data_IF_833999651186
#
_entry.id   IF_833999651186
#
_cell.length_a   1.000
_cell.length_b   1.000
_cell.length_c   1.000
_cell.angle_alpha   90.00
_cell.angle_beta   90.00
_cell.angle_gamma   90.00
#
_symmetry.space_group_name_H-M   'P 1'
#
loop_
_entity.id
_entity.type
_entity.pdbx_description
1 polymer ?
#
# COMPACT_ATOMS: atom_id res chain seq x y z
N UNK A 1 15.92 19.09 -3.75
CA UNK A 1 16.18 17.50 -4.50
C UNK A 1 16.97 17.96 -5.33
N UNK A 2 18.40 17.81 -5.45
CA UNK A 2 18.97 17.67 -6.30
C UNK A 2 19.03 16.77 -7.98
N UNK A 3 19.49 16.85 -9.24
CA UNK A 3 19.09 16.69 -9.94
C UNK A 3 19.36 15.23 -10.12
N UNK A 4 20.41 14.81 -9.32
CA UNK A 4 20.88 13.20 -9.21
C UNK A 4 19.76 12.54 -8.36
N UNK A 5 18.67 12.74 -7.37
CA UNK A 5 17.70 12.15 -6.93
C UNK A 5 17.36 11.40 -8.04
N UNK A 6 16.72 9.88 -7.08
CA UNK A 6 15.65 9.01 -7.70
C UNK A 6 14.63 9.30 -8.17
N UNK A 7 14.12 10.19 -7.19
CA UNK A 7 12.77 10.81 -7.10
C UNK A 7 12.31 12.31 -8.20
N UNK A 8 13.41 12.94 -8.81
CA UNK A 8 13.80 13.88 -9.70
C UNK A 8 13.47 13.07 -10.96
N UNK A 9 14.34 12.17 -11.10
CA UNK A 9 14.31 10.97 -12.26
C UNK A 9 13.20 10.47 -12.46
N UNK A 10 12.24 10.23 -11.99
CA UNK A 10 11.05 9.76 -11.99
C UNK A 10 9.78 10.89 -12.71
N UNK A 11 9.90 12.24 -11.90
CA UNK A 11 9.59 13.09 -12.46
C UNK A 11 9.85 13.63 -13.67
N UNK A 12 10.72 13.91 -14.20
CA UNK A 12 11.26 14.36 -14.90
C UNK A 12 12.00 13.89 -16.51
N UNK A 13 12.23 12.09 -16.00
CA UNK A 13 12.93 11.48 -17.38
C UNK A 13 11.51 10.51 -17.88
N UNK A 14 11.85 9.37 -18.45
CA UNK A 14 11.07 8.57 -19.50
C UNK A 14 9.39 8.27 -18.84
N UNK A 15 8.67 8.89 -19.13
CA UNK A 15 7.08 8.63 -18.35
C UNK A 15 7.12 7.13 -18.11
N UNK A 16 7.13 6.49 -19.16
CA UNK A 16 6.96 5.04 -18.87
C UNK A 16 7.27 4.34 -17.37
N UNK A 17 8.95 5.03 -17.12
CA UNK A 17 9.53 4.71 -15.93
C UNK A 17 8.67 4.13 -14.54
N UNK A 18 8.20 5.69 -14.06
CA UNK A 18 7.21 5.76 -13.46
C UNK A 18 6.01 4.79 -13.00
N UNK A 19 5.37 4.41 -14.53
CA UNK A 19 4.01 4.07 -14.79
C UNK A 19 4.08 2.33 -14.48
N UNK A 20 5.60 1.71 -14.94
CA UNK A 20 5.98 0.70 -14.79
C UNK A 20 6.20 0.29 -13.09
N UNK A 21 6.69 1.25 -12.85
CA UNK A 21 7.02 0.55 -11.57
C UNK A 21 5.83 0.63 -10.51
N UNK A 22 4.65 1.29 -10.52
CA UNK A 22 3.72 1.14 -10.53
C UNK A 22 2.70 -0.48 -10.60
N UNK A 23 2.74 -0.80 -11.53
CA UNK A 23 2.37 -1.78 -11.97
C UNK A 23 3.20 -2.81 -11.16
N UNK A 24 4.71 -2.94 -11.06
CA UNK A 24 5.63 -4.02 -10.69
C UNK A 24 5.69 -3.54 -9.20
N UNK A 25 5.31 -2.67 -8.40
CA UNK A 25 5.20 -2.94 -7.35
C UNK A 25 3.86 -2.93 -6.20
N UNK A 26 2.50 -3.11 -7.44
CA UNK A 26 1.62 -4.05 -6.95
C UNK A 26 1.44 -5.11 -7.16
N UNK A 27 1.90 -5.77 -8.15
CA UNK A 27 2.32 -7.41 -8.06
C UNK A 27 2.81 -7.56 -6.95
N UNK A 28 3.99 -6.78 -6.61
CA UNK A 28 4.34 -7.41 -5.08
C UNK A 28 3.95 -7.14 -3.99
N UNK A 29 3.21 -6.19 -3.90
CA UNK A 29 1.88 -6.30 -2.78
C UNK A 29 1.42 -7.22 -2.88
N UNK A 30 0.23 -7.94 -3.99
CA UNK A 30 -0.57 -8.80 -4.21
C UNK A 30 0.53 -10.43 -3.74
N UNK A 31 2.01 -10.66 -3.98
CA UNK A 31 2.82 -11.68 -3.87
C UNK A 31 2.97 -11.61 -2.19
N UNK A 32 3.27 -10.34 -1.43
CA UNK A 32 3.47 -10.30 -0.21
C UNK A 32 2.11 -10.68 0.63
N UNK A 33 1.09 -10.24 0.48
CA UNK A 33 0.14 -10.22 0.86
C UNK A 33 -0.23 -11.90 0.68
N UNK A 34 0.14 -12.63 -0.48
CA UNK A 34 -0.25 -14.03 -0.06
C UNK A 34 0.59 -14.62 0.44
N UNK A 35 2.05 -14.30 0.80
CA UNK A 35 2.82 -14.67 2.07
C UNK A 35 2.17 -14.64 3.50
N UNK A 36 2.08 -13.52 3.50
CA UNK A 36 0.90 -13.16 5.26
C UNK A 36 -0.13 -14.19 5.37
N UNK A 37 -0.87 -14.69 4.46
CA UNK A 37 -2.12 -15.48 4.26
C UNK A 37 -1.37 -16.83 3.92
N UNK A 38 -0.01 -17.76 3.86
CA UNK A 38 0.05 -18.81 4.19
C UNK A 38 0.90 -18.94 4.96
N UNK A 39 1.49 -17.93 5.78
CA UNK A 39 1.92 -17.98 7.57
C UNK A 39 0.97 -17.64 8.21
N UNK A 40 0.11 -17.16 8.37
CA UNK A 40 -1.48 -17.37 9.16
C UNK A 40 -1.96 -18.32 9.19
N UNK A 41 -1.77 -19.14 8.19
CA UNK A 41 -2.60 -20.54 7.78
C UNK A 41 -1.72 -21.76 8.36
N UNK A 42 -0.54 -21.55 8.25
CA UNK A 42 0.60 -22.56 8.79
C UNK A 42 0.16 -22.36 10.61
N UNK A 43 0.36 -21.18 10.88
CA UNK A 43 0.23 -20.63 12.38
C UNK A 43 -1.28 -21.44 12.86
N UNK A 44 -2.49 -20.81 12.15
CA UNK A 44 -3.85 -21.72 12.79
C UNK A 44 -3.75 -22.99 12.56
N UNK A 45 -2.98 -24.09 12.09
CA UNK A 45 -3.22 -25.51 11.81
C UNK A 45 -2.20 -25.86 12.79
N UNK A 46 -1.06 -25.08 13.19
CA UNK A 46 -0.57 -25.81 14.76
C UNK A 46 -1.51 -25.20 16.17
N UNK A 47 -2.29 -24.36 16.13
CA UNK A 47 -3.09 -24.35 17.57
C UNK A 47 -4.13 -25.16 17.56
N UNK A 48 -4.47 -26.23 16.63
CA UNK A 48 -5.21 -26.99 17.03
C UNK A 48 -4.48 -28.32 17.62
N UNK A 49 -3.21 -28.06 18.06
CA UNK A 49 -2.20 -29.21 18.41
C UNK A 49 -1.55 -28.67 19.95
N UNK A 50 -1.85 -29.69 20.72
CA UNK A 50 -1.66 -29.58 22.08
C UNK A 50 -0.04 -30.46 22.05
N UNK A 51 0.64 -29.72 22.81
CA UNK A 51 2.12 -30.18 23.05
C UNK A 51 3.50 -29.99 22.83
N UNK A 52 4.18 -30.76 22.24
CA UNK A 52 5.45 -30.46 21.73
C UNK A 52 5.91 -29.72 20.49
N UNK A 53 4.64 -29.34 20.11
CA UNK A 53 4.84 -27.68 18.75
C UNK A 53 5.11 -26.41 19.29
N UNK A 54 5.50 -26.16 21.21
CA UNK A 54 5.54 -24.65 20.70
C UNK A 54 6.86 -23.63 20.34
N UNK A 55 7.70 -24.56 19.98
CA UNK A 55 8.52 -24.17 19.42
C UNK A 55 9.13 -23.75 17.99
N UNK A 56 8.13 -24.55 16.98
CA UNK A 56 6.91 -24.73 15.80
C UNK A 56 6.28 -23.19 15.80
N UNK A 57 5.31 -23.02 16.67
CA UNK A 57 4.70 -22.32 17.20
C UNK A 57 5.11 -20.68 17.12
N UNK A 58 6.57 -20.93 17.86
CA UNK A 58 6.76 -19.27 17.87
C UNK A 58 7.66 -19.03 16.70
N UNK A 59 8.40 -20.25 15.71
CA UNK A 59 8.62 -19.97 14.39
C UNK A 59 7.91 -19.31 13.45
N UNK A 60 7.02 -19.87 13.26
CA UNK A 60 5.54 -19.54 12.29
C UNK A 60 5.46 -17.93 12.48
N UNK A 61 4.77 -17.81 14.25
CA UNK A 61 4.46 -16.63 14.45
C UNK A 61 5.51 -15.92 14.01
N UNK A 62 6.86 -15.89 13.93
CA UNK A 62 7.63 -15.15 13.87
C UNK A 62 7.59 -14.78 12.46
N UNK A 63 7.93 -15.95 11.72
CA UNK A 63 7.81 -16.01 9.97
C UNK A 63 6.38 -15.31 9.50
N UNK A 64 5.32 -15.33 10.15
CA UNK A 64 3.80 -14.26 9.63
C UNK A 64 4.10 -12.68 10.49
N UNK A 65 4.87 -12.49 11.10
CA UNK A 65 5.23 -11.25 11.80
C UNK A 65 6.04 -10.34 10.63
N UNK A 66 7.36 -11.28 10.17
CA UNK A 66 8.05 -10.80 8.96
C UNK A 66 7.45 -10.73 7.94
N UNK A 67 6.60 -11.98 7.78
CA UNK A 67 6.23 -11.15 6.33
C UNK A 67 4.70 -10.15 6.60
N UNK A 68 4.56 -9.81 7.15
CA UNK A 68 3.55 -8.21 7.21
C UNK A 68 4.50 -7.74 7.38
N UNK A 69 5.83 -7.33 7.64
CA UNK A 69 6.48 -5.96 7.74
C UNK A 69 7.20 -6.25 6.12
N UNK A 70 7.26 -7.47 5.61
CA UNK A 70 7.36 -6.98 4.28
C UNK A 70 5.90 -6.57 3.52
N UNK A 71 5.04 -7.09 3.52
CA UNK A 71 3.90 -6.60 3.24
C UNK A 71 3.63 -5.13 2.98
N UNK A 72 4.04 -4.65 4.86
CA UNK A 72 4.16 -3.10 4.94
C UNK A 72 5.04 -2.38 3.87
N UNK A 73 6.37 -2.82 3.66
CA UNK A 73 7.07 -2.72 3.26
C UNK A 73 7.19 -2.38 1.39
N UNK A 74 6.45 -3.24 0.61
CA UNK A 74 5.72 -3.28 -0.77
C UNK A 74 4.66 -2.29 -0.93
N UNK A 75 3.94 -2.20 0.40
CA UNK A 75 2.50 -0.96 0.23
C UNK A 75 3.14 0.21 0.39
N UNK A 76 4.27 0.38 1.08
CA UNK A 76 4.92 1.85 1.05
C UNK A 76 5.42 2.32 -0.29
N UNK A 77 5.91 1.33 -0.77
CA UNK A 77 7.09 1.65 -2.40
C UNK A 77 5.37 1.33 -3.35
N UNK A 78 4.55 1.32 -3.36
CA UNK A 78 3.40 1.41 -3.89
C UNK A 78 2.39 2.12 -4.28
N UNK A 79 2.82 3.20 -2.83
CA UNK A 79 1.89 4.41 -2.73
C UNK A 79 3.23 5.34 -2.63
N UNK A 80 4.41 5.93 -2.50
CA UNK A 80 5.43 6.32 -3.12
C UNK A 80 5.09 6.70 -4.40
N UNK A 81 5.29 5.33 -5.39
CA UNK A 81 5.33 5.03 -6.40
C UNK A 81 4.41 5.74 -7.44
N UNK A 82 3.47 5.59 -6.29
CA UNK A 82 1.84 6.43 -7.25
C UNK A 82 1.50 7.71 -6.51
N UNK A 83 2.25 8.65 -5.77
CA UNK A 83 2.32 10.04 -5.40
C UNK A 83 3.30 10.29 -6.78
N UNK A 84 4.20 9.69 -6.94
CA UNK A 84 5.13 10.53 -7.86
C UNK A 84 4.69 10.37 -9.48
N UNK A 85 3.56 9.41 -9.60
CA UNK A 85 2.87 9.38 -10.87
C UNK A 85 1.65 10.35 -10.93
N UNK A 86 1.13 11.14 -9.57
CA UNK A 86 0.49 11.96 -9.64
C UNK A 86 0.76 12.95 -9.57
N UNK A 87 1.80 13.56 -9.03
CA UNK A 87 2.78 14.88 -8.86
C UNK A 87 3.50 15.17 -10.54
N UNK A 88 3.56 14.10 -10.93
CA UNK A 88 4.44 14.14 -12.46
C UNK A 88 3.37 14.73 -13.38
N UNK A 89 2.13 14.04 -12.97
CA UNK A 89 0.56 14.29 -13.99
C UNK A 89 0.29 16.05 -12.86
N UNK A 90 0.85 16.71 -12.69
CA UNK A 90 -0.09 17.99 -11.92
C UNK A 90 -0.97 17.23 -11.04
N UNK A 91 -1.49 16.15 -10.45
CA UNK A 91 -2.27 16.09 -9.37
C UNK A 91 -1.70 16.28 -8.01
N UNK A 92 -1.83 16.95 -7.50
CA UNK A 92 -1.83 17.06 -5.74
C UNK A 92 -2.31 15.79 -5.00
N UNK A 93 -1.37 16.30 -3.74
CA UNK A 93 -2.25 14.90 -2.53
C UNK A 93 -3.18 15.45 -2.10
N UNK A 94 -3.98 16.75 -2.35
CA UNK A 94 -4.94 17.18 -1.60
C UNK A 94 -6.46 16.78 -2.24
N UNK A 95 -6.06 16.80 -3.51
CA UNK A 95 -7.21 16.33 -4.89
C UNK A 95 -7.52 14.69 -4.55
N UNK A 96 -6.22 13.88 -4.75
CA UNK A 96 -6.24 12.81 -4.53
C UNK A 96 -6.98 12.44 -3.11
N UNK A 97 -6.60 12.91 -2.06
CA UNK A 97 -7.35 12.43 -0.85
C UNK A 97 -8.76 12.93 -0.79
N UNK A 98 -8.93 13.97 -1.12
CA UNK A 98 -10.42 14.34 -1.06
C UNK A 98 -11.26 13.49 -2.39
N UNK A 99 -10.83 13.19 -3.07
CA UNK A 99 -10.98 11.71 -4.04
C UNK A 99 -11.46 10.66 -3.41
N UNK A 100 -10.52 10.12 -2.75
CA UNK A 100 -10.84 9.04 -1.14
C UNK A 100 -11.80 9.60 -0.65
N UNK A 101 -12.07 10.55 -0.18
CA UNK A 101 -13.18 11.16 0.88
C UNK A 101 -14.18 10.90 0.60
N UNK A 102 -14.78 11.40 -0.61
CA UNK A 102 -15.85 11.52 -1.49
C UNK A 102 -16.27 10.29 -1.48
N UNK A 103 -15.44 9.17 -2.30
CA UNK A 103 -15.82 8.25 -2.23
C UNK A 103 -16.35 7.33 -0.81
N UNK A 104 -16.18 7.49 -0.10
CA UNK A 104 -16.35 6.89 1.21
C UNK A 104 -18.13 7.19 1.75
N UNK A 105 -19.08 6.52 1.74
CA UNK A 105 -20.37 6.63 2.44
C UNK A 105 -20.15 7.18 4.00
N UNK A 106 -20.83 7.59 3.76
CA UNK A 106 -21.24 7.90 5.09
C UNK A 106 -21.37 7.15 6.43
N UNK A 107 -21.61 5.88 6.38
CA UNK A 107 -21.72 4.85 7.32
C UNK A 107 -20.23 4.30 7.26
N UNK A 108 -19.41 4.42 6.64
CA UNK A 108 -17.83 4.20 6.52
C UNK A 108 -16.77 5.81 6.75
N UNK A 109 -17.61 6.55 7.19
CA UNK A 109 -16.66 7.79 7.34
C UNK A 109 -16.52 7.60 8.99
N UNK A 110 -16.08 8.03 9.34
CA UNK A 110 -14.86 8.06 11.15
C UNK A 110 -16.07 9.21 11.53
N UNK A 111 -16.66 8.97 12.57
CA UNK A 111 -17.00 9.76 13.66
C UNK A 111 -16.96 11.42 13.49
N UNK A 112 -17.25 12.28 13.23
CA UNK A 112 -16.68 13.78 12.98
C UNK A 112 -16.32 13.83 11.38
N UNK A 113 -15.88 13.03 10.94
CA UNK A 113 -15.35 13.59 9.61
C UNK A 113 -16.38 13.92 8.59
N UNK A 114 -16.25 14.88 7.97
CA UNK A 114 -16.94 15.73 6.88
C UNK A 114 -16.15 15.58 5.37
N UNK A 115 -17.86 15.31 4.55
CA UNK A 115 -17.37 15.07 3.47
C UNK A 115 -16.74 16.69 2.78
N UNK A 116 -15.51 16.28 1.50
CA UNK A 116 -15.23 17.14 1.04
C UNK A 116 -15.81 17.93 -0.21
N UNK A 117 -16.41 19.06 -0.46
CA UNK A 117 -17.37 19.33 -1.44
C UNK A 117 -16.46 18.95 -2.67
N UNK A 118 -16.65 19.02 -4.30
CA UNK A 118 -16.19 18.80 -5.53
C UNK A 118 -15.33 19.70 -5.63
N UNK A 119 -15.55 21.04 -5.40
CA UNK A 119 -14.53 22.09 -5.33
C UNK A 119 -13.39 21.89 -5.07
N UNK A 120 -12.71 21.08 -3.93
CA UNK A 120 -11.67 20.31 -3.73
C UNK A 120 -10.83 19.27 -4.77
N UNK A 121 -11.84 18.91 -5.57
CA UNK A 121 -11.66 17.77 -6.96
C UNK A 121 -11.68 18.31 -8.16
N UNK A 122 -11.03 18.85 -8.82
CA UNK A 122 -11.62 19.00 -10.40
C UNK A 122 -11.74 17.95 -10.95
N UNK A 123 -12.93 17.53 -11.29
CA UNK A 123 -13.22 16.40 -11.99
C UNK A 123 -13.06 17.07 -13.70
N UNK A 124 -12.12 16.35 -14.12
CA UNK A 124 -12.58 16.45 -15.51
C UNK A 124 -13.81 16.08 -15.90
N UNK A 125 -14.55 16.74 -16.61
CA UNK A 125 -15.78 16.13 -17.27
C UNK A 125 -15.18 15.85 -18.65
#
# INVERSE_FOLDING_TARGET
AGEGSYTFRLLTGNADSPLKKVVEEANEVALAAKDVEAAKMMLAGLAGHEGSHAGMADAFAAKADAACDHLRYEAADVVYHLLVVLERYGIGIDEFAAELNNRMTDEERPQGAIRLFDEHVKRGK
#
